data_IF_921958197720
#
_entry.id   IF_921958197720
#
_cell.length_a   1.000
_cell.length_b   1.000
_cell.length_c   1.000
_cell.angle_alpha   90.00
_cell.angle_beta   90.00
_cell.angle_gamma   90.00
#
_symmetry.space_group_name_H-M   'P 1'
#
loop_
_entity.id
_entity.type
_entity.pdbx_description
1 polymer ?
#
# COMPACT_ATOMS: atom_id res chain seq x y z
N UNK A 1 13.17 3.22 -17.36
CA UNK A 1 12.34 2.31 -16.49
C UNK A 1 10.78 2.08 -16.39
N UNK A 2 10.51 1.00 -16.34
CA UNK A 2 9.10 0.69 -16.25
C UNK A 2 8.64 1.32 -15.05
N UNK A 3 7.51 2.25 -15.32
CA UNK A 3 7.54 3.08 -14.09
C UNK A 3 5.82 2.25 -13.55
N UNK A 4 5.36 1.30 -14.25
CA UNK A 4 4.33 0.33 -13.54
C UNK A 4 4.90 -1.19 -12.82
N UNK A 5 4.21 -1.33 -11.49
CA UNK A 5 4.73 -2.38 -10.67
C UNK A 5 4.44 -3.71 -11.37
N UNK A 6 5.81 -4.60 -12.03
CA UNK A 6 5.92 -5.56 -12.38
C UNK A 6 4.88 -6.73 -11.35
N UNK A 7 4.12 -7.79 -12.46
CA UNK A 7 3.15 -8.42 -11.70
C UNK A 7 4.18 -9.34 -10.83
N UNK A 8 5.73 -9.59 -10.18
CA UNK A 8 6.04 -9.90 -9.32
C UNK A 8 5.92 -9.15 -8.39
N UNK A 9 6.21 -7.90 -8.50
CA UNK A 9 5.94 -7.30 -7.40
C UNK A 9 4.68 -7.54 -6.11
N UNK A 10 3.41 -7.13 -7.08
CA UNK A 10 2.41 -7.48 -7.02
C UNK A 10 1.86 -8.67 -6.00
N UNK A 11 2.77 -9.36 -6.95
CA UNK A 11 2.24 -11.20 -6.26
C UNK A 11 3.28 -10.94 -5.00
N UNK A 12 4.51 -10.46 -4.80
CA UNK A 12 5.02 -10.11 -3.50
C UNK A 12 4.20 -9.70 -2.36
N UNK A 13 3.25 -8.97 -3.27
CA UNK A 13 2.86 -8.11 -1.89
C UNK A 13 1.69 -8.90 -1.49
N UNK A 14 1.08 -9.81 -2.49
CA UNK A 14 -0.30 -11.08 -1.90
C UNK A 14 0.49 -11.70 -0.91
N UNK A 15 1.39 -12.58 -1.13
CA UNK A 15 2.03 -13.13 -0.47
C UNK A 15 2.97 -13.02 0.64
N UNK A 16 2.53 -11.30 1.17
CA UNK A 16 3.70 -11.14 1.82
C UNK A 16 3.37 -11.59 3.56
N UNK A 17 4.27 -12.02 4.23
CA UNK A 17 4.26 -12.69 5.33
C UNK A 17 3.36 -11.93 6.22
N UNK A 18 2.27 -12.68 7.13
CA UNK A 18 1.61 -12.24 8.60
C UNK A 18 2.16 -11.54 9.28
N UNK A 19 3.63 -11.87 9.51
CA UNK A 19 4.65 -11.70 10.72
C UNK A 19 5.30 -9.88 10.79
N UNK A 20 5.32 -9.35 9.41
CA UNK A 20 6.05 -8.34 8.76
C UNK A 20 5.74 -7.43 8.12
N UNK A 21 4.46 -6.87 8.93
CA UNK A 21 3.35 -6.19 8.02
C UNK A 21 4.37 -4.40 7.64
N UNK A 22 4.85 -3.92 8.79
CA UNK A 22 5.93 -3.03 8.53
C UNK A 22 6.93 -2.89 7.46
N UNK A 23 7.43 -4.21 7.05
CA UNK A 23 8.27 -4.48 5.89
C UNK A 23 7.07 -4.47 5.15
N UNK A 24 6.15 -4.77 5.18
CA UNK A 24 5.31 -4.82 3.85
C UNK A 24 5.17 -3.34 3.34
N UNK A 25 4.60 -2.44 4.49
CA UNK A 25 4.25 -1.17 4.40
C UNK A 25 6.04 -0.14 3.20
N UNK A 26 6.83 -0.42 4.00
CA UNK A 26 8.17 0.08 3.97
C UNK A 26 8.73 -0.88 1.98
N UNK A 27 8.47 -1.87 1.94
CA UNK A 27 8.09 -2.35 0.61
C UNK A 27 7.24 -1.82 -0.43
N UNK A 28 5.83 -1.35 -0.33
CA UNK A 28 5.44 -0.76 -1.19
C UNK A 28 5.22 0.60 -1.36
N UNK A 29 5.79 1.26 -0.38
CA UNK A 29 6.84 2.76 -0.35
C UNK A 29 7.70 2.87 -1.27
N UNK A 30 8.52 2.07 -1.57
CA UNK A 30 9.67 1.84 -2.66
C UNK A 30 8.58 1.51 -3.66
N UNK A 31 7.72 1.48 -4.22
CA UNK A 31 7.28 1.17 -5.29
C UNK A 31 5.73 2.27 -5.43
N UNK A 32 5.74 2.76 -4.55
CA UNK A 32 4.63 4.41 -4.20
C UNK A 32 4.92 5.59 -5.18
N UNK A 33 4.17 5.49 -6.46
CA UNK A 33 3.94 6.80 -6.98
C UNK A 33 3.55 8.26 -6.39
N UNK A 34 3.90 9.25 -6.63
CA UNK A 34 4.01 10.42 -5.38
C UNK A 34 4.29 10.01 -3.93
N UNK A 35 4.86 9.60 -3.36
CA UNK A 35 4.91 9.41 -2.41
C UNK A 35 6.01 10.27 -1.38
N UNK A 36 7.06 10.72 -2.49
CA UNK A 36 7.40 12.15 -2.30
C UNK A 36 7.13 13.58 -2.32
N UNK A 37 5.90 13.45 -2.76
CA UNK A 37 5.03 14.52 -2.67
C UNK A 37 3.78 14.45 -2.13
N UNK A 38 3.79 13.84 -1.14
CA UNK A 38 2.62 13.61 -0.22
C UNK A 38 1.52 13.00 -0.15
N UNK A 39 1.85 11.88 -1.13
CA UNK A 39 0.81 11.07 -1.59
C UNK A 39 1.23 10.06 -0.61
N UNK A 40 2.02 9.92 0.49
CA UNK A 40 1.94 8.79 1.25
C UNK A 40 2.91 10.05 2.49
N UNK A 41 2.16 9.42 3.40
CA UNK A 41 2.74 10.21 5.07
C UNK A 41 2.38 9.24 6.06
N UNK A 42 2.99 9.10 6.77
CA UNK A 42 3.44 8.27 7.97
C UNK A 42 3.42 9.29 9.81
N UNK A 43 2.45 9.34 10.84
CA UNK A 43 2.36 9.81 12.27
C UNK A 43 2.53 8.10 12.74
N UNK A 44 3.47 7.85 13.38
CA UNK A 44 3.36 6.68 14.30
C UNK A 44 3.33 5.46 13.38
N UNK A 45 2.12 5.19 13.51
CA UNK A 45 1.63 3.83 13.26
C UNK A 45 0.65 4.19 12.28
N UNK A 46 -0.20 5.25 12.33
CA UNK A 46 -1.10 5.55 11.14
C UNK A 46 -0.63 6.16 9.80
N UNK A 47 -0.85 5.34 8.88
CA UNK A 47 -0.26 5.42 7.53
C UNK A 47 -1.91 6.00 6.56
N UNK A 48 -1.50 7.61 6.14
CA UNK A 48 -2.81 8.07 4.96
C UNK A 48 -1.56 7.95 3.94
N UNK A 49 -1.96 7.35 2.85
CA UNK A 49 -1.98 7.03 1.22
C UNK A 49 -3.30 7.32 0.55
N UNK A 50 -2.64 8.29 -0.73
CA UNK A 50 -3.62 8.37 -1.71
C UNK A 50 -2.95 8.05 -3.09
N UNK A 51 -3.89 7.24 -3.84
CA UNK A 51 -3.38 6.79 -5.13
C UNK A 51 -3.38 7.82 -6.01
N UNK A 52 -3.99 8.76 -6.00
CA UNK A 52 -3.98 10.18 -6.86
C UNK A 52 -4.74 10.14 -8.29
N UNK A 53 -5.21 9.05 -8.31
CA UNK A 53 -5.59 8.63 -9.59
C UNK A 53 -4.61 8.17 -10.32
N UNK A 54 -3.78 7.39 -10.19
CA UNK A 54 -2.91 6.51 -10.99
C UNK A 54 -2.84 5.49 -10.61
N UNK A 55 -2.99 4.30 -12.06
CA UNK A 55 -3.39 3.02 -12.06
C UNK A 55 -2.68 1.99 -11.41
N UNK A 56 -1.47 2.46 -11.21
CA UNK A 56 -0.97 1.56 -10.65
C UNK A 56 -0.85 1.56 -9.11
N UNK A 57 -0.83 2.87 -8.46
CA UNK A 57 -1.59 2.44 -6.81
C UNK A 57 -2.36 2.14 -6.72
N UNK A 58 -3.39 1.69 -7.72
CA UNK A 58 -4.88 1.26 -7.19
C UNK A 58 -4.48 -0.27 -7.58
N UNK A 59 -3.58 -0.38 -8.11
CA UNK A 59 -2.92 -2.21 -8.44
C UNK A 59 -2.64 -2.93 -7.50
N UNK A 60 -1.44 -1.42 -6.88
CA UNK A 60 -0.47 -2.10 -5.54
C UNK A 60 -2.25 -1.85 -4.51
N UNK A 61 -3.25 -1.48 -4.57
CA UNK A 61 -3.80 -1.41 -3.18
C UNK A 61 -5.14 -2.72 -3.56
N UNK A 62 -5.35 -3.06 -4.92
CA UNK A 62 -5.51 -4.57 -5.38
C UNK A 62 -4.90 -5.62 -4.69
N UNK A 63 -3.59 -5.38 -4.70
CA UNK A 63 -2.45 -6.98 -4.49
C UNK A 63 -2.80 -6.34 -2.54
N UNK A 64 -2.51 -5.68 -1.53
CA UNK A 64 -2.73 -5.14 -0.55
C UNK A 64 -4.13 -5.63 -0.17
N UNK A 65 -4.99 -5.45 -1.13
CA UNK A 65 -6.28 -6.12 -0.44
C UNK A 65 -6.66 -7.71 -0.39
N UNK A 66 -5.48 -8.35 -1.37
CA UNK A 66 -5.58 -9.29 -1.57
C UNK A 66 -4.85 -10.08 -0.38
N UNK A 67 -4.33 -9.24 0.52
CA UNK A 67 -3.32 -9.78 0.98
C UNK A 67 -4.25 -10.00 2.47
N UNK A 68 -5.04 -10.83 2.68
CA UNK A 68 -5.76 -11.15 3.51
C UNK A 68 -5.69 -10.78 4.86
N UNK A 69 -4.86 -11.20 5.83
CA UNK A 69 -4.49 -10.81 7.21
C UNK A 69 -4.05 -9.53 7.06
N UNK A 70 -3.20 -8.67 6.16
CA UNK A 70 -2.54 -7.61 6.39
C UNK A 70 -4.19 -6.44 6.22
N UNK A 71 -5.37 -6.98 5.23
CA UNK A 71 -6.15 -5.80 4.94
C UNK A 71 -6.82 -6.46 6.48
N UNK A 72 -7.41 -7.49 6.85
CA UNK A 72 -8.13 -7.47 8.16
C UNK A 72 -7.75 -6.80 9.51
N UNK A 73 -6.44 -6.66 9.70
CA UNK A 73 -5.40 -6.18 10.58
C UNK A 73 -5.30 -4.85 10.87
N UNK A 74 -4.72 -4.31 9.60
CA UNK A 74 -3.98 -2.87 9.51
C UNK A 74 -5.48 -2.00 8.56
N UNK A 75 -6.69 -2.70 8.19
CA UNK A 75 -7.35 -1.41 7.13
C UNK A 75 -7.68 -0.94 8.08
N UNK A 76 -8.00 0.63 8.40
CA UNK A 76 -9.23 1.52 9.00
C UNK A 76 -9.76 1.97 8.23
N UNK A 77 -9.53 2.29 7.18
CA UNK A 77 -10.44 3.30 6.34
C UNK A 77 -10.09 3.44 5.27
N UNK A 78 -11.32 4.00 3.80
CA UNK A 78 -11.13 4.13 2.39
C UNK A 78 -12.01 5.07 2.29
N UNK A 79 -11.81 5.93 1.69
CA UNK A 79 -12.61 7.08 0.85
C UNK A 79 -12.59 7.16 -0.76
N UNK A 80 -13.96 7.71 -1.13
CA UNK A 80 -13.90 7.64 -2.48
C UNK A 80 -13.15 9.09 -3.37
N UNK A 81 -12.10 7.99 -4.47
CA UNK A 81 -11.17 9.05 -4.88
C UNK A 81 -9.76 8.33 -4.42
N UNK A 82 -9.74 7.28 -3.66
CA UNK A 82 -8.73 6.46 -3.73
C UNK A 82 -7.76 6.71 -2.60
N UNK A 83 -8.07 7.19 -1.49
CA UNK A 83 -7.61 7.72 -0.28
C UNK A 83 -7.28 6.51 0.91
N UNK A 84 -6.81 5.84 1.09
CA UNK A 84 -6.72 4.49 2.38
C UNK A 84 -6.21 5.30 3.25
N UNK A 85 -6.54 4.92 4.51
CA UNK A 85 -5.45 5.08 6.29
C UNK A 85 -5.32 3.53 6.77
N UNK A 86 -4.23 3.48 6.83
CA UNK A 86 -3.60 1.87 7.56
C UNK A 86 -3.29 2.18 9.28
N UNK A 87 -3.91 1.20 10.19
CA UNK A 87 -3.10 1.30 11.62
C UNK A 87 -2.04 0.39 11.40
N UNK A 88 -0.82 0.31 11.60
CA UNK A 88 0.42 -0.52 11.39
C UNK A 88 0.97 -1.19 12.82
N UNK A 89 0.58 -1.86 13.53
CA UNK A 89 1.42 -2.68 14.86
C UNK A 89 2.82 -3.10 14.67
#
# INVERSE_FOLDING_TARGET
MNKYPVKDELKKIVEWPNSDFKGLMAYVLTLWEYADCGYWTRVGRKYNISTGGWSGNEEIIGAMRENIMFWAMCWYQSRRGGHYIFHVN
#
